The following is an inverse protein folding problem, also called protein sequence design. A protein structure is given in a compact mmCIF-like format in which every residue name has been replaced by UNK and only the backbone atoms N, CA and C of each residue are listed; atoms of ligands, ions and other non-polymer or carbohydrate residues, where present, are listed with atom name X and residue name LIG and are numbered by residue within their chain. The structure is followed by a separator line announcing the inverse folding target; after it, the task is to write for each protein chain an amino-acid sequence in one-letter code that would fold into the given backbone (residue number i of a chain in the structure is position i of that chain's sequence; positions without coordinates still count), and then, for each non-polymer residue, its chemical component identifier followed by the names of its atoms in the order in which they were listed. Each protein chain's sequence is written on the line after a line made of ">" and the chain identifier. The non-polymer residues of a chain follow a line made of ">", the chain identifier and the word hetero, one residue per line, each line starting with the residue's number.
data_IF_984400187459
#
_entry.id   IF_984400187459
#
_cell.length_a   1.000
_cell.length_b   1.000
_cell.length_c   1.000
_cell.angle_alpha   90.00
_cell.angle_beta   90.00
_cell.angle_gamma   90.00
#
_symmetry.space_group_name_H-M   'P 1'
#
loop_
_entity.id
_entity.type
_entity.pdbx_description
1 polymer ?
#
# COMPACT_ATOMS: atom_id res chain seq x y z
N UNK A 1 -17.53 -23.28 0.68
CA UNK A 1 -17.21 -22.13 -0.45
C UNK A 1 -15.72 -22.15 -0.88
N UNK A 2 -15.20 -22.37 -2.26
CA UNK A 2 -13.88 -22.20 -2.50
C UNK A 2 -13.06 -21.51 -2.03
N UNK A 3 -11.62 -21.55 -2.17
CA UNK A 3 -10.56 -20.80 -2.13
C UNK A 3 -10.86 -19.51 -2.90
N UNK A 4 -10.45 -18.44 -2.47
CA UNK A 4 -10.23 -17.32 -3.71
C UNK A 4 -9.25 -16.92 -3.89
N UNK A 5 -8.35 -16.95 -5.11
CA UNK A 5 -7.44 -16.30 -5.83
C UNK A 5 -6.93 -14.92 -4.96
N UNK A 6 -5.71 -14.40 -4.91
CA UNK A 6 -5.15 -13.43 -3.97
C UNK A 6 -5.26 -12.32 -5.31
N UNK A 7 -6.15 -11.62 -5.22
CA UNK A 7 -6.43 -10.11 -6.41
C UNK A 7 -5.13 -9.79 -6.78
N UNK A 8 -3.64 -9.57 -5.99
CA UNK A 8 -2.90 -8.73 -6.64
C UNK A 8 -2.35 -9.98 -7.02
N UNK A 9 -2.09 -11.27 -6.57
CA UNK A 9 -0.98 -12.01 -6.76
C UNK A 9 -1.68 -12.82 -8.77
N UNK A 10 -3.04 -12.54 -8.86
CA UNK A 10 -3.65 -12.71 -9.99
C UNK A 10 -3.09 -11.83 -11.46
N UNK A 11 -2.80 -10.77 -11.00
CA UNK A 11 -2.48 -9.72 -11.79
C UNK A 11 -1.38 -8.95 -11.90
N UNK A 12 -0.03 -9.54 -10.88
CA UNK A 12 1.26 -9.23 -11.22
C UNK A 12 1.55 -9.99 -13.01
N UNK A 13 2.06 -8.98 -13.10
CA UNK A 13 2.98 -8.86 -14.96
C UNK A 13 1.41 -8.97 -15.91
N UNK A 14 0.27 -8.42 -15.48
CA UNK A 14 -0.55 -8.15 -15.92
C UNK A 14 -1.11 -6.61 -16.00
N UNK A 15 -1.28 -6.30 -14.50
CA UNK A 15 -1.66 -4.83 -14.42
C UNK A 15 -0.46 -4.18 -12.91
N UNK A 16 -0.42 -5.41 -11.96
CA UNK A 16 0.52 -5.03 -11.08
C UNK A 16 1.97 -5.42 -11.29
N UNK A 17 3.20 -4.70 -10.94
CA UNK A 17 4.44 -4.87 -10.71
C UNK A 17 5.15 -5.35 -9.39
N UNK A 18 5.24 -6.26 -9.95
CA UNK A 18 6.21 -6.87 -8.75
C UNK A 18 6.83 -5.65 -7.49
N UNK A 19 7.10 -6.31 -5.95
CA UNK A 19 7.52 -5.33 -5.65
C UNK A 19 9.17 -5.53 -4.82
N UNK A 20 9.50 -6.55 -5.40
CA UNK A 20 10.76 -6.68 -5.80
C UNK A 20 11.66 -7.01 -7.48
N UNK A 21 12.44 -6.38 -7.68
CA UNK A 21 12.94 -6.57 -9.40
C UNK A 21 14.07 -6.49 -9.47
N UNK A 22 14.65 -8.03 -9.88
CA UNK A 22 16.19 -7.48 -9.76
C UNK A 22 16.64 -9.55 -10.18
N UNK A 23 17.29 -9.62 -11.06
CA UNK A 23 18.17 -10.79 -11.38
C UNK A 23 19.17 -11.47 -10.23
N UNK A 24 19.34 -12.50 -9.94
CA UNK A 24 20.44 -13.46 -9.17
C UNK A 24 20.49 -14.84 -10.27
N UNK A 25 21.77 -15.18 -10.22
CA UNK A 25 22.30 -16.74 -10.66
C UNK A 25 21.77 -17.71 -9.18
N UNK A 26 21.48 -19.06 -9.86
CA UNK A 26 20.64 -19.86 -8.65
C UNK A 26 21.63 -19.76 -7.64
N UNK A 27 22.76 -19.87 -6.94
CA UNK A 27 23.81 -19.54 -5.83
C UNK A 27 23.57 -18.26 -5.21
N UNK A 28 23.59 -17.21 -5.59
CA UNK A 28 22.85 -16.01 -5.09
C UNK A 28 21.18 -15.50 -4.75
N UNK A 29 20.61 -16.58 -5.50
CA UNK A 29 19.07 -16.25 -5.29
C UNK A 29 18.67 -16.57 -3.73
N UNK A 30 18.95 -17.34 -2.84
CA UNK A 30 18.39 -17.37 -1.83
C UNK A 30 18.56 -16.57 -1.08
N UNK A 31 20.05 -15.91 -0.86
CA UNK A 31 20.44 -15.34 -0.31
C UNK A 31 20.09 -13.79 -0.35
N UNK A 32 19.92 -13.17 -1.44
CA UNK A 32 19.14 -12.50 -2.00
C UNK A 32 17.65 -12.17 -1.06
N UNK A 33 16.96 -12.89 -1.23
CA UNK A 33 15.59 -13.05 -1.18
C UNK A 33 15.37 -13.18 0.39
N UNK A 34 16.79 -14.11 1.28
CA UNK A 34 16.40 -14.10 2.45
C UNK A 34 17.15 -12.32 3.40
N UNK A 35 17.87 -11.58 2.80
CA UNK A 35 18.05 -10.34 3.26
C UNK A 35 17.21 -9.56 2.56
N UNK A 36 16.44 -9.60 1.62
CA UNK A 36 15.25 -8.47 1.09
C UNK A 36 14.06 -8.95 2.21
N UNK A 37 13.75 -10.18 2.76
CA UNK A 37 12.48 -10.60 3.71
C UNK A 37 13.21 -9.43 5.16
N UNK A 38 14.41 -9.75 5.33
CA UNK A 38 15.14 -9.48 6.75
C UNK A 38 15.08 -7.42 6.38
N UNK A 39 15.50 -7.16 5.42
CA UNK A 39 15.00 -5.80 4.90
C UNK A 39 13.73 -5.57 5.23
N UNK A 40 12.58 -6.42 4.72
CA UNK A 40 11.60 -5.91 4.87
C UNK A 40 10.30 -5.88 6.06
N UNK A 41 11.08 -6.89 6.64
CA UNK A 41 10.07 -6.71 8.38
C UNK A 41 11.14 -5.51 8.97
N UNK A 42 12.15 -5.44 9.02
CA UNK A 42 12.82 -4.10 9.96
C UNK A 42 12.28 -2.92 9.63
N UNK A 43 12.07 -2.56 7.97
CA UNK A 43 11.55 -1.04 7.78
C UNK A 43 10.10 -1.86 8.02
N UNK A 44 9.06 -2.72 8.02
CA UNK A 44 7.66 -2.57 8.49
C UNK A 44 7.97 -2.14 9.99
N UNK A 45 8.79 -2.73 10.53
CA UNK A 45 8.51 -2.43 11.99
C UNK A 45 8.95 -1.31 12.67
N UNK A 46 10.39 -0.86 12.21
CA UNK A 46 10.50 0.74 12.27
C UNK A 46 9.82 1.45 11.93
N UNK A 47 9.12 1.92 10.92
CA UNK A 47 8.14 2.61 10.50
C UNK A 47 6.72 2.35 10.34
N UNK A 48 6.36 1.46 11.66
CA UNK A 48 4.80 1.18 11.72
C UNK A 48 4.12 2.59 11.81
N UNK A 49 4.41 3.79 12.50
CA UNK A 49 3.81 5.10 12.48
C UNK A 49 4.05 6.07 11.38
N UNK A 50 4.56 5.55 10.30
CA UNK A 50 4.80 6.49 9.17
C UNK A 50 3.82 5.48 7.82
N UNK A 51 2.68 5.12 8.66
CA UNK A 51 1.98 4.89 7.49
C UNK A 51 2.49 4.37 5.96
N UNK A 52 2.88 3.32 6.16
CA UNK A 52 3.75 2.47 4.70
C UNK A 52 3.11 1.75 4.16
N UNK A 53 2.93 2.68 2.56
CA UNK A 53 2.22 1.71 1.73
C UNK A 53 2.40 0.20 1.22
N UNK A 54 4.03 0.37 0.80
CA UNK A 54 4.46 -0.40 0.03
C UNK A 54 6.20 0.22 0.12
N UNK A 55 6.59 -1.30 0.17
CA UNK A 55 8.48 -1.25 -0.17
C UNK A 55 8.60 -1.94 -1.16
N UNK A 56 9.17 -0.91 -2.17
CA UNK A 56 9.84 -1.72 -3.48
C UNK A 56 11.56 -1.69 -3.34
N UNK A 57 11.74 -3.18 -4.39
CA UNK A 57 13.76 -3.25 -3.52
C UNK A 57 14.01 -3.42 -5.14
N UNK A 58 14.99 -3.10 -5.68
CA UNK A 58 15.46 -2.99 -6.51
C UNK A 58 17.39 -3.28 -6.31
N UNK A 59 17.61 -4.75 -6.92
CA UNK A 59 19.32 -4.69 -6.76
C UNK A 59 20.08 -4.08 -8.58
N UNK A 60 19.84 -2.86 -8.42
CA UNK A 60 21.09 -2.98 -10.19
C UNK A 60 22.76 -3.20 -9.20
N UNK A 61 23.67 -3.92 -10.12
CA UNK A 61 24.64 -4.45 -9.70
C UNK A 61 25.61 -3.80 -8.43
N UNK A 62 25.81 -4.56 -7.63
CA UNK A 62 26.50 -4.28 -6.54
C UNK A 62 25.75 -3.27 -5.28
N UNK A 63 24.96 -2.72 -5.74
CA UNK A 63 23.72 -2.08 -4.92
C UNK A 63 22.57 -2.22 -4.73
N UNK A 64 21.76 -2.07 -3.66
CA UNK A 64 20.37 -2.23 -3.50
C UNK A 64 20.01 -1.01 -3.10
N UNK A 65 18.81 -0.60 -3.59
CA UNK A 65 17.73 0.40 -3.66
C UNK A 65 16.78 0.03 -3.39
N UNK A 66 16.29 0.87 -2.43
CA UNK A 66 14.62 0.50 -1.24
C UNK A 66 13.86 1.98 -1.54
N UNK A 67 12.53 1.70 -2.36
CA UNK A 67 11.75 2.70 -2.60
C UNK A 67 10.44 2.50 -1.53
N UNK A 68 10.47 3.58 -0.23
CA UNK A 68 9.51 3.46 0.31
C UNK A 68 7.92 4.32 0.08
N UNK A 69 7.48 3.71 -0.07
CA UNK A 69 6.17 4.36 -0.79
C UNK A 69 5.37 4.91 0.63
N UNK A 70 5.15 6.50 0.92
CA UNK A 70 4.22 6.35 2.34
C UNK A 70 3.40 7.63 2.21
N UNK A 71 2.62 7.58 3.10
CA UNK A 71 1.96 8.65 3.33
C UNK A 71 2.26 10.03 4.12
N UNK A 72 3.89 9.83 4.93
CA UNK A 72 3.82 10.75 5.75
C UNK A 72 5.45 10.18 6.09
N UNK A 73 6.31 11.39 4.70
CA UNK A 73 7.47 11.46 4.56
C UNK A 73 7.99 11.67 5.68
N UNK A 74 7.58 12.76 6.39
CA UNK A 74 8.33 14.10 7.14
C UNK A 74 8.87 12.75 8.03
N UNK A 75 8.03 11.51 8.77
CA UNK A 75 7.91 10.66 9.49
C UNK A 75 9.03 10.01 9.57
N UNK A 76 9.66 9.46 7.58
CA UNK A 76 10.37 8.59 7.59
C UNK A 76 11.84 9.66 7.56
N UNK A 77 11.81 11.06 6.95
CA UNK A 77 12.80 11.34 7.15
C UNK A 77 14.05 11.81 8.32
N UNK A 78 12.86 12.23 8.87
CA UNK A 78 13.11 12.84 10.56
C UNK A 78 13.83 14.15 10.68
N UNK A 79 13.96 14.60 11.88
CA UNK A 79 15.16 15.75 11.74
C UNK A 79 16.05 15.98 10.58
N UNK A 80 16.21 16.78 9.98
CA UNK A 80 17.55 16.92 9.26
C UNK A 80 18.10 15.79 8.20
N UNK A 81 17.20 14.66 8.16
CA UNK A 81 17.47 13.41 7.92
C UNK A 81 18.49 12.46 7.62
N UNK A 82 18.60 12.57 9.45
CA UNK A 82 19.13 11.72 10.55
C UNK A 82 18.85 10.04 10.55
N UNK A 83 17.47 10.17 10.92
CA UNK A 83 16.86 8.85 10.71
C UNK A 83 16.50 8.07 9.22
N UNK A 84 16.83 8.53 8.18
CA UNK A 84 17.44 8.20 7.11
C UNK A 84 18.69 7.61 7.19
N UNK A 85 19.65 8.39 7.08
CA UNK A 85 20.81 7.79 7.70
C UNK A 85 20.83 6.56 8.27
N UNK A 86 20.49 6.54 9.56
CA UNK A 86 20.38 5.51 10.45
C UNK A 86 19.46 4.05 9.38
N UNK A 87 18.40 4.54 8.77
CA UNK A 87 18.18 3.55 8.26
C UNK A 87 18.88 2.64 7.20
N UNK A 88 19.77 3.51 5.99
CA UNK A 88 20.02 3.12 5.51
C UNK A 88 21.49 2.19 5.69
N UNK A 89 22.35 2.29 6.96
CA UNK A 89 23.00 2.10 7.61
C UNK A 89 22.77 0.73 7.82
N UNK A 90 21.67 0.74 8.81
CA UNK A 90 21.00 -0.78 9.07
C UNK A 90 20.86 -1.80 7.71
N UNK A 91 20.35 -1.32 7.04
CA UNK A 91 19.67 -1.67 6.07
C UNK A 91 20.81 -1.88 4.76
N UNK A 92 22.52 -1.62 4.67
CA UNK A 92 23.75 -2.15 4.58
C UNK A 92 24.07 -3.46 5.02
N UNK A 93 23.70 -2.94 6.29
CA UNK A 93 24.32 -4.21 6.92
C UNK A 93 23.49 -5.67 7.22
N UNK A 94 22.39 -5.49 7.18
CA UNK A 94 21.50 -6.47 6.08
C UNK A 94 22.29 -7.27 4.98
N UNK A 95 21.86 -6.17 4.59
CA UNK A 95 22.12 -6.79 2.97
C UNK A 95 23.58 -6.81 2.34
N UNK A 96 24.38 -6.59 3.18
CA UNK A 96 25.84 -6.44 2.83
C UNK A 96 26.00 -6.30 1.79
N UNK A 97 25.59 -5.12 1.37
CA UNK A 97 25.91 -4.26 0.13
C UNK A 97 25.74 -2.83 0.00
N UNK A 98 26.16 -1.65 -0.84
CA UNK A 98 25.41 -0.27 0.08
C UNK A 98 24.34 -0.36 -0.23
N UNK A 99 23.41 0.74 0.12
CA UNK A 99 22.26 0.71 -0.02
C UNK A 99 21.93 2.25 0.05
N UNK A 100 20.88 2.30 -0.78
CA UNK A 100 20.08 3.61 -1.00
C UNK A 100 18.75 3.46 -0.91
N UNK A 101 18.09 4.50 0.08
CA UNK A 101 17.10 4.79 0.26
C UNK A 101 16.33 6.13 -0.34
N UNK A 102 15.08 5.41 -0.78
CA UNK A 102 14.34 6.54 -2.02
C UNK A 102 12.59 6.53 -1.10
N UNK A 103 12.05 7.67 -1.00
CA UNK A 103 11.06 8.22 -0.12
C UNK A 103 10.24 8.45 -1.33
N UNK A 104 9.41 7.85 -1.71
CA UNK A 104 7.52 8.41 -2.24
C UNK A 104 6.45 8.84 -1.66
N UNK A 105 6.24 9.87 -1.53
CA UNK A 105 4.95 10.38 -1.41
C UNK A 105 4.04 9.56 -2.01
N UNK A 106 2.69 9.33 -1.47
CA UNK A 106 1.20 8.78 -1.51
C UNK A 106 0.29 9.66 -1.14
N UNK A 107 0.00 10.68 -2.85
CA UNK A 107 -0.70 11.84 -2.76
C UNK A 107 -2.08 11.67 -2.00
N UNK A 108 -2.49 10.29 -2.24
CA UNK A 108 -4.08 10.17 -2.05
C UNK A 108 -3.79 8.39 -1.31
N UNK A 109 -3.79 8.65 0.38
CA UNK A 109 -4.00 7.77 1.24
C UNK A 109 -4.86 6.73 1.34
N UNK A 110 -6.24 7.16 0.84
CA UNK A 110 -7.48 6.92 0.94
C UNK A 110 -7.82 5.91 -0.30
N UNK A 111 -6.89 6.17 -1.26
CA UNK A 111 -7.25 5.34 -2.39
C UNK A 111 -6.15 4.24 -2.34
N UNK A 112 -5.39 4.01 -1.65
CA UNK A 112 -4.53 2.70 -0.81
C UNK A 112 -4.83 1.65 -0.20
N UNK A 113 -5.02 0.53 -0.53
CA UNK A 113 -5.65 -0.80 0.13
C UNK A 113 -5.12 -0.76 1.69
N UNK A 114 -3.61 -0.49 1.70
CA UNK A 114 -3.13 -0.79 3.04
C UNK A 114 -3.24 0.07 3.82
N UNK A 115 -3.21 1.31 3.60
CA UNK A 115 -3.13 2.63 4.37
C UNK A 115 -4.58 2.53 4.80
N UNK A 116 -5.64 2.63 4.16
CA UNK A 116 -6.96 2.04 4.59
C UNK A 116 -7.22 1.29 5.48
N UNK A 117 -6.70 -0.10 5.31
CA UNK A 117 -6.72 -1.35 6.22
C UNK A 117 -6.31 -1.00 7.76
N UNK A 118 -5.24 -0.16 7.42
CA UNK A 118 -4.32 0.24 8.56
C UNK A 118 -4.98 1.44 9.53
N UNK A 119 -5.74 2.02 8.99
CA UNK A 119 -6.48 3.10 9.38
C UNK A 119 -7.75 2.74 9.94
N UNK A 120 -8.15 1.80 9.77
CA UNK A 120 -9.00 1.19 10.18
C UNK A 120 -8.65 0.12 11.81
N UNK A 121 -8.06 -0.56 11.47
CA UNK A 121 -6.91 -1.44 12.37
C UNK A 121 -7.17 -0.28 13.77
N UNK A 122 -6.27 0.88 13.51
CA UNK A 122 -5.98 1.62 14.54
C UNK A 122 -7.57 2.55 14.62
N UNK A 123 -8.25 2.37 14.23
CA UNK A 123 -9.68 2.96 14.97
C UNK A 123 -10.07 1.97 15.76
N UNK A 124 -10.05 0.77 15.52
CA UNK A 124 -10.57 -0.45 16.27
C UNK A 124 -10.01 -0.76 17.26
N UNK A 125 -8.56 -0.43 17.79
CA UNK A 125 -7.54 -0.59 18.79
C UNK A 125 -8.53 0.21 19.87
N UNK A 126 -8.78 1.77 19.44
CA UNK A 126 -9.24 2.75 19.47
C UNK A 126 -10.57 2.64 20.45
N UNK A 127 -10.76 1.23 19.82
CA UNK A 127 -12.82 0.85 20.47
C UNK A 127 -13.67 2.09 19.35
N UNK A 128 -13.34 2.34 18.47
CA UNK A 128 -14.16 2.91 17.77
C UNK A 128 -15.49 2.35 17.07
N UNK A 129 -16.38 1.92 17.07
CA UNK A 129 -17.95 1.24 16.60
C UNK A 129 -17.03 0.90 14.92
N UNK A 130 -16.98 -0.72 14.88
CA UNK A 130 -16.46 -1.13 13.48
C UNK A 130 -17.10 -0.59 12.64
N UNK A 131 -18.57 -0.17 12.51
CA UNK A 131 -19.56 -0.05 11.59
C UNK A 131 -19.13 1.54 10.90
N UNK A 132 -18.87 2.27 12.21
CA UNK A 132 -18.40 3.58 11.78
C UNK A 132 -17.14 3.90 11.29
N UNK A 133 -16.38 2.92 11.64
CA UNK A 133 -15.74 3.01 10.97
C UNK A 133 -15.21 2.37 9.69
N UNK A 134 -15.71 1.36 9.48
CA UNK A 134 -16.40 1.17 7.61
C UNK A 134 -16.54 2.48 6.84
N UNK A 135 -17.82 2.77 7.52
CA UNK A 135 -19.08 3.61 6.85
C UNK A 135 -17.84 4.93 5.99
N UNK A 136 -17.00 5.45 7.14
CA UNK A 136 -16.35 6.75 7.16
C UNK A 136 -15.07 5.95 6.09
N UNK A 137 -14.63 4.73 5.63
CA UNK A 137 -13.45 4.65 4.76
C UNK A 137 -13.56 4.54 3.92
N UNK A 138 -15.18 3.76 2.96
CA UNK A 138 -16.06 3.43 2.02
C UNK A 138 -16.07 5.50 1.70
N UNK A 139 -17.30 5.77 2.69
CA UNK A 139 -17.02 7.57 1.86
C UNK A 139 -16.09 8.14 1.25
N UNK A 140 -15.04 8.38 2.17
CA UNK A 140 -13.45 8.95 1.55
C UNK A 140 -12.82 7.95 0.76
N UNK A 141 -12.88 7.09 0.63
CA UNK A 141 -12.41 6.54 -1.19
C UNK A 141 -13.52 6.89 -1.82
N UNK A 142 -14.71 6.71 -2.46
CA UNK A 142 -15.54 7.30 -3.45
C UNK A 142 -15.32 8.52 -3.21
N UNK A 143 -15.46 9.33 -2.73
CA UNK A 143 -15.24 11.16 -2.17
C UNK A 143 -14.27 10.94 -3.37
N UNK A 144 -13.04 10.64 -3.06
CA UNK A 144 -11.57 10.59 -3.58
C UNK A 144 -11.44 9.98 -5.29
N UNK A 145 -12.20 9.29 -5.48
CA UNK A 145 -13.08 8.61 -6.97
C UNK A 145 -12.32 7.54 -7.25
N UNK A 146 -12.37 6.59 -6.18
CA UNK A 146 -12.31 4.99 -6.31
C UNK A 146 -13.98 4.77 -7.12
N UNK A 147 -13.57 3.92 -7.48
CA UNK A 147 -14.74 2.83 -8.83
C UNK A 147 -15.32 2.21 -8.23
N UNK A 148 -14.67 1.73 -7.03
CA UNK A 148 -15.31 0.75 -5.77
C UNK A 148 -14.96 0.62 -4.94
N UNK A 149 -15.70 0.06 -3.64
CA UNK A 149 -14.57 -0.21 -2.28
C UNK A 149 -15.09 -1.65 -1.66
N UNK A 150 -14.87 -2.76 -0.96
CA UNK A 150 -14.97 -3.57 -0.34
C UNK A 150 -14.45 -3.57 0.87
N UNK A 151 -14.79 -3.51 1.94
CA UNK A 151 -14.32 -3.90 3.51
C UNK A 151 -14.72 -4.91 4.03
N UNK A 152 -13.70 -5.79 4.72
CA UNK A 152 -14.62 -7.02 5.33
C UNK A 152 -13.67 -7.30 6.92
N UNK A 153 -14.10 -7.32 7.52
CA UNK A 153 -13.75 -7.16 9.20
C UNK A 153 -14.20 -8.34 9.91
N UNK A 154 -13.68 -9.50 10.34
CA UNK A 154 -13.58 -10.74 10.67
C UNK A 154 -13.01 -10.88 12.51
N UNK A 155 -13.40 -11.27 12.84
CA UNK A 155 -13.10 -11.80 14.33
C UNK A 155 -14.46 -11.54 15.64
N UNK A 156 -14.28 -11.03 16.48
CA UNK A 156 -14.98 -10.95 18.18
C UNK A 156 -15.12 -9.34 17.99
N UNK A 157 -16.45 -9.35 16.84
CA UNK A 157 -16.32 -7.66 16.45
C UNK A 157 -17.88 -7.36 17.66
N UNK A 158 -16.36 -5.88 18.34
CA UNK A 158 -17.66 -4.85 19.34
C UNK A 158 -17.03 -6.30 20.95
N UNK A 159 -16.25 -6.82 20.86
CA UNK A 159 -16.10 -7.78 21.97
C UNK A 159 -17.40 -8.94 22.15
N UNK A 160 -17.77 -9.17 21.44
CA UNK A 160 -19.03 -10.58 20.66
C UNK A 160 -17.86 -11.71 21.25
N UNK A 161 -18.73 -12.55 22.28
CA UNK A 161 -18.57 -14.14 22.07
C UNK A 161 -17.82 -14.87 20.80
N UNK A 162 -18.73 -14.90 20.52
CA UNK A 162 -19.04 -15.39 19.09
C UNK A 162 -18.50 -14.52 17.70
N UNK A 163 -17.12 -15.13 17.36
CA UNK A 163 -16.75 -14.08 15.76
C UNK A 163 -17.26 -14.29 14.79
N UNK A 164 -18.00 -13.13 14.03
CA UNK A 164 -18.34 -13.07 12.77
C UNK A 164 -17.63 -12.50 11.55
N UNK A 165 -18.23 -12.22 10.55
CA UNK A 165 -17.69 -11.24 9.47
C UNK A 165 -18.54 -10.60 9.25
N UNK A 166 -18.56 -9.32 9.03
CA UNK A 166 -19.14 -8.18 8.63
C UNK A 166 -18.61 -7.58 7.31
N UNK A 167 -19.21 -7.12 6.57
CA UNK A 167 -18.73 -6.45 5.40
C UNK A 167 -19.80 -5.16 4.90
N UNK A 168 -18.90 -4.27 3.66
CA UNK A 168 -19.56 -3.59 3.63
C UNK A 168 -18.53 -3.11 2.05
N UNK A 169 -19.54 -2.75 1.26
CA UNK A 169 -19.13 -2.65 -0.28
C UNK A 169 -20.31 -1.63 -1.11
N UNK A 170 -19.46 -0.54 -1.93
CA UNK A 170 -19.82 0.35 -2.24
C UNK A 170 -19.55 0.41 -3.91
N UNK A 171 -20.58 0.84 -5.00
CA UNK A 171 -19.57 0.73 -6.39
C UNK A 171 -19.49 -0.90 -6.71
N UNK A 172 -18.59 -0.90 -8.30
CA UNK A 172 -18.15 -2.05 -8.52
C UNK A 172 -17.04 -2.23 -7.98
N UNK A 173 -16.52 -4.13 -7.97
CA UNK A 173 -15.42 -4.24 -7.32
C UNK A 173 -15.31 -5.72 -8.58
N UNK A 174 -14.62 -5.93 -9.08
CA UNK A 174 -14.62 -6.64 -10.51
C UNK A 174 -13.28 -7.95 -10.19
N UNK A 175 -13.60 -8.65 -9.54
CA UNK A 175 -12.49 -9.59 -8.87
C UNK A 175 -11.93 -10.28 -10.09
N UNK A 176 -12.68 -11.04 -10.84
CA UNK A 176 -12.63 -11.48 -12.15
C UNK A 176 -11.87 -10.87 -13.64
N UNK A 177 -12.20 -9.95 -13.66
CA UNK A 177 -11.65 -9.09 -14.29
C UNK A 177 -10.05 -8.69 -14.71
N UNK A 178 -9.40 -9.20 -15.67
CA UNK A 178 -7.74 -9.21 -15.23
C UNK A 178 -7.06 -7.37 -15.39
N UNK A 179 -7.96 -7.17 -16.33
CA UNK A 179 -7.66 -5.44 -16.55
C UNK A 179 -8.31 -4.81 -15.59
N UNK A 180 -9.09 -4.98 -14.41
CA UNK A 180 -9.35 -4.04 -13.90
C UNK A 180 -8.04 -3.89 -12.66
N UNK A 181 -7.53 -2.59 -12.33
CA UNK A 181 -6.37 -2.33 -11.11
C UNK A 181 -7.53 -2.28 -9.87
N UNK A 182 -7.11 -3.37 -8.98
CA UNK A 182 -7.71 -3.44 -7.88
C UNK A 182 -6.36 -3.77 -6.95
N UNK A 183 -6.82 -2.72 -5.25
CA UNK A 183 -5.67 -2.67 -4.96
C UNK A 183 -6.27 -3.92 -3.76
N UNK A 184 -5.52 -4.61 -3.21
CA UNK A 184 -6.00 -5.52 -2.11
C UNK A 184 -5.05 -5.60 -1.03
N UNK A 185 -5.14 -5.71 -0.05
CA UNK A 185 -4.54 -5.48 2.03
C UNK A 185 -5.01 -6.25 2.49
N UNK A 186 -4.41 -6.93 3.55
CA UNK A 186 -5.20 -6.99 4.99
C UNK A 186 -3.94 -6.33 6.05
N UNK A 187 -5.06 -6.31 6.83
CA UNK A 187 -4.12 -5.67 8.49
C UNK A 187 -4.79 -6.58 9.60
N UNK A 188 -4.70 -6.30 10.56
CA UNK A 188 -4.96 -6.72 12.15
C UNK A 188 -4.87 -5.97 13.13
N UNK A 189 -6.04 -5.97 14.04
CA UNK A 189 -6.21 -5.11 14.96
C UNK A 189 -6.03 -5.80 16.24
N UNK A 190 -5.52 -5.63 16.87
CA UNK A 190 -5.05 -6.41 18.67
C UNK A 190 -5.95 -5.42 19.30
N UNK A 191 -6.88 -6.03 20.02
CA UNK A 191 -8.03 -5.52 20.37
C UNK A 191 -7.94 -6.74 22.15
N UNK A 192 -8.22 -6.33 23.11
CA UNK A 192 -8.58 -7.04 24.30
C UNK A 192 -8.83 -8.43 24.46
N UNK A 193 -9.54 -8.32 23.72
CA UNK A 193 -10.68 -9.33 23.25
C UNK A 193 -10.15 -10.43 22.30
N UNK A 194 -8.69 -10.26 21.71
CA UNK A 194 -8.45 -10.85 20.47
C UNK A 194 -7.96 -10.35 19.15
N UNK A 195 -7.97 -10.72 17.95
CA UNK A 195 -7.54 -10.30 17.24
C UNK A 195 -8.57 -10.09 16.14
N UNK A 196 -8.59 -8.83 14.99
CA UNK A 196 -9.52 -8.98 14.42
C UNK A 196 -8.81 -8.23 13.27
N UNK A 197 -8.95 -9.23 11.83
CA UNK A 197 -8.77 -8.99 10.77
C UNK A 197 -9.66 -8.73 9.63
N UNK A 198 -8.90 -7.36 9.51
CA UNK A 198 -9.41 -6.22 8.16
C UNK A 198 -8.40 -6.77 6.85
N UNK A 199 -9.89 -6.81 5.90
CA UNK A 199 -9.59 -6.85 4.50
C UNK A 199 -10.00 -5.85 3.52
N UNK A 200 -9.74 -5.38 2.88
CA UNK A 200 -9.51 -4.13 1.68
C UNK A 200 -9.21 -4.33 0.35
N UNK A 201 -10.52 -4.24 -0.77
CA UNK A 201 -10.04 -4.07 -1.75
C UNK A 201 -11.07 -2.72 -2.21
N UNK A 202 -10.15 -1.84 -3.09
CA UNK A 202 -10.20 -0.84 -3.97
C UNK A 202 -10.12 -1.17 -5.59
N UNK A 203 -11.38 -0.44 -6.18
CA UNK A 203 -11.33 -0.62 -7.61
C UNK A 203 -11.06 0.74 -8.02
N UNK A 204 -10.13 0.76 -8.59
CA UNK A 204 -9.23 2.70 -8.83
C UNK A 204 -10.01 2.42 -10.64
N UNK A 205 -10.05 1.83 -11.04
CA UNK A 205 -10.62 1.71 -12.61
C UNK A 205 -10.03 0.27 -13.65
N UNK A 206 -10.24 0.65 -14.72
CA UNK A 206 -9.42 -0.57 -15.27
C UNK A 206 -8.22 0.34 -16.72
N UNK A 207 -7.11 -1.04 -16.43
CA UNK A 207 -6.07 -0.27 -17.57
C UNK A 207 -6.01 -1.25 -18.65
N UNK A 208 -6.25 -0.60 -19.60
CA UNK A 208 -6.39 -1.29 -21.34
C UNK A 208 -4.87 -0.52 -21.38
N UNK A 209 -4.30 -1.78 -21.96
CA UNK A 209 -2.65 -1.88 -22.57
C UNK A 209 -1.82 -2.66 -21.52
N UNK A 210 -2.02 -2.89 -20.80
CA UNK A 210 -1.28 -4.36 -19.49
C UNK A 210 0.00 -3.17 -19.12
N UNK A 211 1.17 -3.76 -19.06
CA UNK A 211 2.24 -3.09 -18.08
C UNK A 211 2.59 -2.06 -18.80
N UNK A 212 2.46 -2.07 -20.22
CA UNK A 212 2.92 -0.67 -20.67
C UNK A 212 2.36 0.39 -20.54
N UNK A 213 1.10 0.18 -20.04
CA UNK A 213 0.14 1.42 -19.71
C UNK A 213 0.64 2.15 -18.49
N UNK A 214 1.33 1.01 -17.41
CA UNK A 214 1.24 1.29 -15.72
C UNK A 214 2.41 2.43 -15.99
N UNK A 215 3.76 1.92 -16.82
CA UNK A 215 5.24 2.58 -16.52
C UNK A 215 5.23 3.89 -17.21
N UNK A 216 3.89 4.49 -17.83
CA UNK A 216 3.75 5.85 -18.33
C UNK A 216 3.26 6.84 -17.23
N UNK A 217 4.39 7.22 -17.04
CA UNK A 217 4.35 8.46 -15.41
C UNK A 217 3.11 9.43 -16.33
N UNK A 218 2.13 9.46 -15.40
CA UNK A 218 0.48 10.66 -15.52
C UNK A 218 1.73 11.64 -16.06
N UNK A 219 0.90 12.11 -17.29
CA UNK A 219 1.36 13.12 -17.91
C UNK A 219 0.80 14.26 -16.44
N UNK A 220 1.70 15.23 -16.23
CA UNK A 220 0.62 16.06 -15.20
C UNK A 220 -0.82 16.71 -16.47
N UNK A 221 -1.48 16.88 -15.29
CA UNK A 221 -2.65 17.83 -16.32
C UNK A 221 -2.62 18.96 -16.70
N UNK A 222 -2.47 18.87 -17.56
CA UNK A 222 -2.49 20.32 -18.29
C UNK A 222 -2.54 21.61 -17.50
N UNK A 223 -2.05 22.34 -16.78
CA UNK A 223 -2.90 23.34 -15.92
C UNK A 223 -3.32 24.68 -17.28
N UNK A 224 -4.75 24.80 -16.21
CA UNK A 224 -5.50 25.22 -17.88
C UNK A 224 -5.06 27.05 -17.33
N UNK A 225 -4.59 27.24 -18.94
CA UNK A 225 -3.77 28.62 -19.30
C UNK A 225 -4.83 29.89 -18.71
N UNK A 226 -4.23 30.45 -17.60
CA UNK A 226 -4.78 31.87 -17.26
C UNK A 226 -4.72 32.85 -18.32
N UNK A 227 -5.85 32.86 -18.61
CA UNK A 227 -6.52 34.09 -19.89
C UNK A 227 -5.98 35.30 -19.25
N UNK A 228 -5.02 35.89 -19.97
CA UNK A 228 -4.55 37.26 -19.91
C UNK A 228 -5.98 38.21 -20.27
N UNK A 229 -6.78 39.07 -19.49
CA UNK A 229 -7.38 39.52 -19.50
C UNK A 229 -7.13 41.02 -19.85
N UNK A 230 -6.76 41.17 -21.51
CA UNK A 230 -6.36 42.39 -22.12
C UNK A 230 -7.46 43.36 -21.64
N UNK A 231 -6.55 44.27 -20.58
CA UNK A 231 -7.00 45.11 -20.44
C UNK A 231 -7.66 46.37 -21.39
N UNK A 232 -9.01 47.13 -21.44
CA UNK A 232 -9.32 47.69 -22.43
C UNK A 232 -8.97 49.16 -21.36
N UNK A 233 -8.63 49.95 -22.29
CA UNK A 233 -8.61 51.40 -22.03
C UNK A 233 -9.44 52.27 -22.73
#
# INVERSE_FOLDING_TARGET
>A
MGQKVHPNGIRLGIVKPWNSTWFANTKEFADNLDSDFKVRQYLTKELAKASVSRIVIERPAKSIRVTIHTARPGIVIGKKGEDVEKLRKVVADIAGVPAQINIAEVRKPELDAKLVADSITSQLERRVMFRRAMKRAVQNAMRLGAKGIKIEVSGRLGGAEIARTEWYREGRVPLHTLRADIDYNTSEAHTTYGVIGVKVWIFKGEILGGMAAVEQPEKPAAQPKKQQRKGRK
#
